data_IF_826822694668
#
_entry.id   IF_826822694668
#
_cell.length_a   1.000
_cell.length_b   1.000
_cell.length_c   1.000
_cell.angle_alpha   90.00
_cell.angle_beta   90.00
_cell.angle_gamma   90.00
#
_symmetry.space_group_name_H-M   'P 1'
#
loop_
_entity.id
_entity.type
_entity.pdbx_description
1 polymer ?
#
# COMPACT_ATOMS: atom_id res chain seq x y z
N UNK A 1 36.04 -23.15 -55.02
CA UNK A 1 35.52 -21.94 -55.35
C UNK A 1 34.96 -21.97 -56.25
N UNK A 2 33.71 -21.94 -56.65
CA UNK A 2 32.99 -21.47 -58.32
C UNK A 2 32.61 -20.14 -58.40
N UNK A 3 32.56 -19.85 -60.05
CA UNK A 3 32.36 -18.35 -59.89
C UNK A 3 31.03 -18.41 -59.49
N UNK A 4 30.06 -19.41 -59.35
CA UNK A 4 28.76 -19.13 -58.93
C UNK A 4 28.66 -18.95 -57.38
N UNK A 5 29.45 -19.46 -56.51
CA UNK A 5 29.68 -19.73 -55.04
C UNK A 5 30.24 -17.68 -54.84
N UNK A 6 30.71 -17.53 -55.16
CA UNK A 6 31.66 -15.97 -55.52
C UNK A 6 30.42 -14.85 -55.75
N UNK A 7 29.34 -15.12 -56.54
CA UNK A 7 28.38 -14.42 -56.86
C UNK A 7 27.02 -14.66 -55.50
N UNK A 8 27.52 -15.51 -54.91
CA UNK A 8 26.37 -16.65 -53.81
C UNK A 8 26.89 -15.48 -52.22
N UNK A 9 28.18 -15.13 -52.51
CA UNK A 9 28.72 -14.63 -50.93
C UNK A 9 28.84 -13.33 -51.42
N UNK A 10 28.99 -12.27 -52.34
CA UNK A 10 28.59 -10.85 -53.07
C UNK A 10 27.38 -10.32 -52.48
N UNK A 11 26.46 -10.95 -52.95
CA UNK A 11 25.49 -10.58 -52.37
C UNK A 11 24.97 -10.84 -50.54
N UNK A 12 25.12 -11.91 -50.19
CA UNK A 12 25.05 -11.52 -48.94
C UNK A 12 26.11 -10.64 -48.46
N UNK A 13 26.99 -10.19 -48.85
CA UNK A 13 27.91 -9.02 -48.72
C UNK A 13 27.23 -7.42 -48.73
N UNK A 14 26.61 -7.54 -50.10
CA UNK A 14 25.58 -6.61 -50.32
C UNK A 14 24.48 -6.40 -49.22
N UNK A 15 23.91 -7.72 -49.14
CA UNK A 15 22.49 -7.67 -47.69
C UNK A 15 22.83 -7.18 -46.46
N UNK A 16 24.28 -7.36 -46.65
CA UNK A 16 24.79 -6.86 -44.66
C UNK A 16 25.42 -5.50 -45.23
N UNK A 17 26.21 -5.09 -45.99
CA UNK A 17 26.14 -3.87 -46.30
C UNK A 17 24.87 -2.51 -46.20
N UNK A 18 23.79 -2.99 -46.78
CA UNK A 18 22.13 -2.96 -46.73
C UNK A 18 22.19 -2.45 -45.46
N UNK A 19 22.19 -3.95 -44.68
CA UNK A 19 21.60 -4.12 -42.92
C UNK A 19 22.43 -3.00 -42.52
N UNK A 20 23.64 -2.49 -42.56
CA UNK A 20 24.95 -2.06 -41.63
C UNK A 20 24.35 -0.18 -42.25
N UNK A 21 24.10 0.01 -43.44
CA UNK A 21 23.69 1.55 -43.57
C UNK A 21 22.55 1.66 -43.49
N UNK A 22 21.86 0.72 -43.19
CA UNK A 22 20.15 1.10 -42.07
C UNK A 22 20.82 1.36 -41.30
N UNK A 23 21.13 0.46 -40.10
CA UNK A 23 21.52 0.86 -38.82
C UNK A 23 22.49 2.23 -38.79
N UNK A 24 23.08 2.55 -39.49
CA UNK A 24 24.15 3.52 -39.61
C UNK A 24 23.08 4.95 -39.64
N UNK A 25 21.61 4.97 -40.46
CA UNK A 25 21.38 5.55 -40.87
C UNK A 25 20.21 6.25 -39.27
N UNK A 26 20.01 5.26 -38.60
CA UNK A 26 19.39 4.82 -37.61
C UNK A 26 20.27 5.79 -36.36
N UNK A 27 21.54 5.04 -36.52
CA UNK A 27 22.55 6.09 -35.31
C UNK A 27 22.79 8.00 -35.88
N UNK A 28 22.00 8.37 -36.75
CA UNK A 28 22.38 9.70 -36.95
C UNK A 28 21.61 10.50 -36.31
N UNK A 29 22.18 11.46 -36.20
CA UNK A 29 21.29 12.59 -34.85
C UNK A 29 20.14 13.09 -35.41
N UNK A 30 18.90 12.78 -34.95
CA UNK A 30 17.65 13.39 -35.44
C UNK A 30 18.00 14.96 -35.56
N UNK A 31 17.50 15.33 -36.68
CA UNK A 31 17.19 17.07 -36.87
C UNK A 31 15.96 17.55 -35.45
N UNK A 32 16.55 18.64 -35.48
CA UNK A 32 15.48 19.20 -34.32
C UNK A 32 14.27 19.55 -34.83
N UNK A 33 14.05 19.21 -36.50
CA UNK A 33 12.43 19.40 -36.55
C UNK A 33 11.77 18.09 -36.22
N UNK A 34 12.77 16.67 -37.11
CA UNK A 34 12.25 15.35 -36.05
C UNK A 34 11.94 15.47 -34.78
N UNK A 35 12.78 16.09 -33.50
CA UNK A 35 12.80 15.87 -32.13
C UNK A 35 11.57 17.18 -31.95
N UNK A 36 11.39 18.11 -31.83
CA UNK A 36 9.58 18.43 -31.99
C UNK A 36 8.72 17.65 -31.97
N UNK A 37 8.81 17.36 -33.65
CA UNK A 37 7.77 16.08 -33.73
C UNK A 37 7.23 15.20 -32.42
N UNK A 38 8.26 14.39 -32.16
CA UNK A 38 8.69 13.43 -31.28
C UNK A 38 8.40 14.43 -30.04
N UNK A 39 8.14 15.03 -29.38
CA UNK A 39 7.69 15.83 -28.24
C UNK A 39 6.08 16.37 -28.35
N UNK A 40 5.70 17.04 -29.36
CA UNK A 40 4.28 17.10 -29.36
C UNK A 40 3.56 15.81 -29.59
N UNK A 41 3.72 14.70 -30.40
CA UNK A 41 3.27 13.34 -30.04
C UNK A 41 2.96 12.61 -28.94
N UNK A 42 4.37 13.06 -27.81
CA UNK A 42 4.43 12.53 -26.53
C UNK A 42 3.54 13.87 -25.83
N UNK A 43 3.39 14.84 -25.91
CA UNK A 43 2.75 15.66 -25.49
C UNK A 43 1.35 15.41 -25.53
N UNK A 44 0.86 14.96 -26.88
CA UNK A 44 -0.53 14.35 -27.22
C UNK A 44 -1.00 13.39 -26.60
N UNK A 45 -0.22 12.23 -26.68
CA UNK A 45 -0.21 11.06 -26.21
C UNK A 45 -0.40 10.99 -24.16
N UNK A 46 0.24 11.58 -23.65
CA UNK A 46 0.04 12.25 -22.36
C UNK A 46 -0.92 12.73 -21.92
N UNK A 47 -1.84 13.48 -22.53
CA UNK A 47 -3.12 14.37 -22.19
C UNK A 47 -4.31 12.55 -22.35
N UNK A 48 -4.21 11.79 -22.71
CA UNK A 48 -4.86 10.97 -22.94
C UNK A 48 -4.78 9.93 -21.96
N UNK A 49 -3.76 9.92 -21.14
CA UNK A 49 -3.70 8.76 -19.91
C UNK A 49 -2.75 9.82 -18.92
N UNK A 50 -3.05 10.85 -18.13
CA UNK A 50 -2.45 11.20 -16.88
C UNK A 50 -2.39 10.15 -15.92
N UNK A 51 -1.32 10.55 -15.39
CA UNK A 51 -0.87 9.49 -14.09
C UNK A 51 -1.42 10.57 -12.96
N UNK A 52 -2.56 9.97 -12.19
CA UNK A 52 -2.50 10.79 -11.16
C UNK A 52 -2.23 10.67 -9.98
N UNK A 53 -1.65 11.78 -9.13
CA UNK A 53 -1.22 11.88 -8.02
C UNK A 53 -2.00 12.69 -7.27
N UNK A 54 -3.00 12.14 -6.07
CA UNK A 54 -3.75 13.44 -5.55
C UNK A 54 -3.11 14.32 -4.36
N UNK A 55 -2.33 13.19 -3.62
CA UNK A 55 -1.36 14.20 -2.91
C UNK A 55 -0.60 15.58 -3.09
N UNK A 56 -0.32 15.61 -4.47
CA UNK A 56 0.76 16.27 -5.41
C UNK A 56 -0.58 17.13 -6.13
N UNK A 57 -2.16 17.00 -6.08
CA UNK A 57 -2.62 17.85 -7.18
C UNK A 57 -2.59 19.35 -6.57
N UNK A 58 -2.78 19.07 -5.48
CA UNK A 58 -2.90 20.62 -4.65
C UNK A 58 -2.08 20.98 -4.27
N UNK A 59 -0.77 20.78 -4.76
CA UNK A 59 0.47 21.45 -4.53
C UNK A 59 0.75 22.58 -4.73
N UNK A 60 1.67 23.43 -4.42
CA UNK A 60 2.20 24.69 -5.24
C UNK A 60 2.80 24.41 -6.27
N UNK A 61 2.78 25.66 -6.96
CA UNK A 61 3.11 25.42 -8.50
C UNK A 61 4.62 25.60 -8.47
N UNK A 62 4.87 25.81 -8.19
CA UNK A 62 6.97 26.09 -7.41
C UNK A 62 7.32 24.96 -6.89
N UNK A 63 6.26 23.69 -6.11
CA UNK A 63 6.43 22.52 -5.31
C UNK A 63 6.55 21.27 -6.60
N UNK A 64 5.12 21.73 -7.67
CA UNK A 64 5.07 20.93 -8.73
C UNK A 64 6.29 20.79 -10.03
N UNK A 65 7.10 21.96 -10.12
CA UNK A 65 7.63 22.70 -10.90
C UNK A 65 9.15 21.93 -10.21
N UNK A 66 9.38 21.79 -9.25
CA UNK A 66 11.08 21.46 -8.81
C UNK A 66 10.75 19.84 -8.82
N UNK A 67 9.32 19.21 -8.55
CA UNK A 67 8.76 17.96 -8.74
C UNK A 67 9.61 17.50 -9.98
N UNK A 68 8.38 17.70 -10.42
CA UNK A 68 8.61 17.33 -12.56
C UNK A 68 10.11 17.91 -13.02
N UNK A 69 10.90 19.21 -12.24
CA UNK A 69 12.05 19.48 -13.07
C UNK A 69 13.66 18.69 -12.15
N UNK A 70 13.23 18.54 -11.13
CA UNK A 70 14.23 17.17 -10.97
C UNK A 70 14.21 15.82 -11.30
N UNK A 71 13.28 15.31 -11.65
CA UNK A 71 12.69 14.00 -11.92
C UNK A 71 13.25 13.69 -13.87
N UNK A 72 13.23 15.02 -14.06
CA UNK A 72 13.61 15.45 -15.65
C UNK A 72 14.95 15.46 -15.79
N UNK A 73 15.58 15.73 -14.69
CA UNK A 73 17.24 16.02 -14.58
C UNK A 73 17.68 14.70 -14.22
N UNK A 74 17.05 14.11 -13.80
CA UNK A 74 17.41 12.40 -13.36
C UNK A 74 17.37 11.26 -15.01
N UNK A 75 16.21 11.82 -15.44
CA UNK A 75 15.81 10.93 -16.68
C UNK A 75 16.78 11.37 -17.79
N UNK A 76 17.30 12.76 -17.85
CA UNK A 76 17.99 13.13 -19.12
C UNK A 76 19.97 12.78 -18.48
N UNK A 77 19.95 12.08 -17.31
CA UNK A 77 21.41 11.57 -16.99
C UNK A 77 21.74 10.30 -18.09
N UNK A 78 20.49 9.45 -18.83
CA UNK A 78 20.52 8.82 -19.39
C UNK A 78 20.00 8.69 -21.21
N UNK A 79 20.11 8.32 -22.19
CA UNK A 79 19.86 8.92 -23.35
C UNK A 79 18.51 7.99 -23.61
N UNK A 80 18.99 6.40 -23.21
CA UNK A 80 18.80 5.21 -23.47
C UNK A 80 17.05 5.26 -23.19
N UNK A 81 16.30 4.78 -24.02
CA UNK A 81 14.92 4.95 -23.90
C UNK A 81 14.49 6.50 -23.39
N UNK A 82 15.00 7.46 -23.20
CA UNK A 82 14.51 8.63 -23.05
C UNK A 82 12.95 8.92 -23.64
N UNK A 83 12.73 8.76 -24.75
CA UNK A 83 11.72 9.16 -24.85
C UNK A 83 10.42 8.29 -23.86
N UNK A 84 10.22 7.06 -23.52
CA UNK A 84 9.51 6.36 -23.05
C UNK A 84 9.33 7.33 -21.36
N UNK A 85 10.44 7.77 -21.19
CA UNK A 85 10.91 8.18 -20.18
C UNK A 85 10.04 9.37 -19.71
N UNK A 86 10.51 10.40 -20.86
CA UNK A 86 9.47 11.77 -20.68
C UNK A 86 8.36 11.54 -21.29
N UNK A 87 7.48 10.50 -22.42
CA UNK A 87 5.94 10.04 -21.71
C UNK A 87 5.54 9.86 -20.64
N UNK A 88 6.40 9.01 -19.62
CA UNK A 88 5.76 9.09 -18.39
C UNK A 88 6.13 9.96 -17.76
N UNK A 89 6.95 11.16 -17.77
CA UNK A 89 6.96 12.44 -17.18
C UNK A 89 5.91 12.94 -17.78
N UNK A 90 5.89 13.38 -18.94
CA UNK A 90 4.55 14.59 -19.20
C UNK A 90 3.26 13.53 -18.74
N UNK A 91 2.80 12.49 -18.86
CA UNK A 91 1.64 11.75 -18.02
C UNK A 91 1.46 12.41 -16.55
N UNK A 92 2.89 12.11 -16.07
CA UNK A 92 3.11 12.39 -14.47
C UNK A 92 2.56 14.05 -14.19
N UNK A 93 3.26 14.63 -15.21
CA UNK A 93 3.40 16.45 -14.71
C UNK A 93 1.66 17.02 -15.01
N UNK A 94 1.10 16.15 -16.16
CA UNK A 94 0.06 16.79 -16.69
C UNK A 94 -1.37 15.91 -15.10
N UNK A 95 -0.70 15.33 -14.99
CA UNK A 95 -1.73 14.35 -13.70
C UNK A 95 -1.90 14.75 -12.17
N UNK A 96 -0.82 15.41 -11.80
CA UNK A 96 -0.55 16.20 -10.69
C UNK A 96 -1.02 18.02 -10.93
N UNK A 97 -1.54 18.25 -12.76
CA UNK A 97 -2.18 19.77 -12.19
C UNK A 97 -0.88 20.30 -12.82
N UNK A 98 0.11 20.12 -13.51
CA UNK A 98 1.57 20.81 -14.00
C UNK A 98 1.26 21.10 -15.70
N UNK A 99 0.23 21.11 -16.56
CA UNK A 99 -0.01 21.09 -17.22
C UNK A 99 1.79 21.60 -18.41
N UNK A 100 2.79 20.99 -18.05
CA UNK A 100 3.61 21.29 -19.02
C UNK A 100 4.28 20.09 -20.56
N UNK A 101 4.41 20.63 -21.56
CA UNK A 101 4.46 20.10 -22.76
C UNK A 101 6.33 19.03 -22.64
N UNK A 102 6.05 18.14 -23.25
CA UNK A 102 7.42 17.17 -23.43
C UNK A 102 8.33 17.64 -23.60
N UNK A 103 8.60 18.89 -24.07
CA UNK A 103 9.40 20.05 -24.77
C UNK A 103 9.89 20.66 -23.84
N UNK A 104 9.11 21.19 -22.76
CA UNK A 104 9.33 22.04 -22.13
C UNK A 104 9.84 21.20 -20.75
N UNK A 105 9.31 20.34 -20.40
CA UNK A 105 10.11 19.10 -19.55
C UNK A 105 11.37 18.72 -20.06
N UNK A 106 11.76 18.82 -21.12
CA UNK A 106 13.30 18.61 -21.59
C UNK A 106 13.90 19.65 -21.02
N UNK A 107 13.41 20.55 -21.43
CA UNK A 107 14.40 22.08 -21.33
C UNK A 107 14.37 22.50 -19.97
N UNK A 108 13.54 21.76 -18.62
CA UNK A 108 13.51 22.46 -17.25
C UNK A 108 14.58 21.20 -17.24
N UNK A 109 14.30 19.87 -17.69
CA UNK A 109 15.78 18.74 -16.67
C UNK A 109 17.12 19.53 -16.96
N UNK A 110 17.62 20.11 -18.40
CA UNK A 110 18.44 20.68 -18.84
C UNK A 110 19.14 21.85 -18.05
N UNK A 111 17.96 22.57 -17.65
CA UNK A 111 18.40 23.69 -16.97
C UNK A 111 18.63 23.37 -15.08
N UNK A 112 18.40 22.26 -14.69
CA UNK A 112 18.40 21.44 -13.82
C UNK A 112 20.38 21.30 -13.21
N UNK A 113 20.64 21.39 -12.39
CA UNK A 113 21.96 21.57 -12.10
C UNK A 113 22.01 20.75 -10.48
N UNK A 114 23.35 20.77 -10.11
CA UNK A 114 23.46 19.86 -8.54
C UNK A 114 22.98 20.37 -7.66
N UNK A 115 23.29 22.20 -7.74
CA UNK A 115 22.50 22.74 -6.30
C UNK A 115 21.00 23.02 -6.16
N UNK A 116 20.38 22.94 -7.50
CA UNK A 116 18.80 23.32 -7.96
C UNK A 116 17.98 21.22 -7.11
N UNK A 117 18.98 20.67 -8.23
CA UNK A 117 18.42 19.26 -7.12
C UNK A 117 18.84 19.15 -5.52
N UNK A 118 19.84 19.37 -5.13
CA UNK A 118 20.20 19.79 -3.53
C UNK A 118 18.43 20.47 -2.74
N UNK A 119 18.38 21.37 -3.61
CA UNK A 119 17.45 22.04 -3.05
C UNK A 119 15.66 21.47 -3.15
N UNK A 120 15.95 21.23 -4.23
CA UNK A 120 14.66 20.31 -4.62
C UNK A 120 14.51 18.84 -3.82
N UNK A 121 15.51 17.86 -3.46
CA UNK A 121 15.56 17.21 -2.29
C UNK A 121 14.94 17.50 -1.17
N UNK A 122 15.77 19.18 -0.62
CA UNK A 122 15.15 19.23 0.82
C UNK A 122 13.66 19.89 0.81
N UNK A 123 13.00 20.29 -0.17
CA UNK A 123 11.74 20.92 -0.57
C UNK A 123 10.43 19.61 -0.55
N UNK A 124 11.01 18.89 -1.01
CA UNK A 124 10.54 17.55 -1.31
C UNK A 124 10.70 16.71 -0.40
N UNK A 125 11.18 17.29 1.04
CA UNK A 125 11.30 16.35 2.13
C UNK A 125 9.65 15.45 2.33
N UNK A 126 8.50 16.11 3.14
CA UNK A 126 7.86 16.05 3.42
C UNK A 126 6.67 14.77 1.90
N UNK A 127 7.37 14.74 0.88
CA UNK A 127 6.93 14.12 -0.22
C UNK A 127 8.09 12.78 -0.36
N UNK A 128 8.80 12.67 0.41
CA UNK A 128 10.19 11.92 0.29
C UNK A 128 9.18 10.56 -0.04
N UNK A 129 8.67 9.52 0.26
CA UNK A 129 8.51 8.35 -0.46
C UNK A 129 7.91 8.18 -1.92
N UNK A 130 6.64 9.39 -2.04
CA UNK A 130 6.24 9.39 -3.31
C UNK A 130 7.05 9.98 -4.13
N UNK A 131 7.89 11.01 -4.20
CA UNK A 131 9.30 11.33 -5.37
C UNK A 131 10.31 10.73 -5.19
N UNK A 132 10.73 9.48 -4.65
CA UNK A 132 11.26 8.53 -4.63
C UNK A 132 10.57 7.00 -5.15
N UNK A 133 9.64 6.56 -5.47
CA UNK A 133 9.04 5.92 -5.58
C UNK A 133 8.77 6.21 -7.22
N UNK A 134 8.51 7.46 -7.58
CA UNK A 134 8.75 8.09 -9.04
C UNK A 134 9.94 7.49 -9.56
N UNK A 135 11.08 7.97 -8.91
CA UNK A 135 12.59 8.02 -9.73
C UNK A 135 12.27 6.56 -9.97
N UNK A 136 11.98 5.62 -9.24
CA UNK A 136 12.32 4.21 -9.26
C UNK A 136 11.51 3.72 -10.60
N UNK A 137 9.99 4.07 -10.68
CA UNK A 137 9.36 3.95 -11.99
C UNK A 137 9.84 4.08 -12.99
N UNK A 138 10.66 5.69 -13.04
CA UNK A 138 11.13 6.08 -14.28
C UNK A 138 12.56 5.35 -14.33
N UNK A 139 12.85 4.42 -13.59
CA UNK A 139 14.39 3.71 -13.77
C UNK A 139 13.93 2.61 -14.98
N UNK A 140 12.94 2.51 -14.65
CA UNK A 140 11.75 0.91 -14.88
C UNK A 140 11.07 1.21 -16.25
N UNK A 141 10.54 2.38 -16.37
CA UNK A 141 9.66 2.14 -17.25
C UNK A 141 9.57 1.95 -18.46
N UNK A 142 10.68 2.18 -19.14
CA UNK A 142 10.96 0.85 -20.84
C UNK A 142 10.76 -0.15 -20.34
N UNK A 143 10.06 -0.91 -19.44
CA UNK A 143 10.47 -2.62 -19.51
C UNK A 143 11.97 -2.84 -19.12
N UNK A 144 13.16 -2.00 -19.44
CA UNK A 144 14.81 -2.41 -19.02
C UNK A 144 15.08 -1.77 -17.96
N UNK A 145 15.83 -2.33 -17.10
CA UNK A 145 16.12 -1.94 -15.93
C UNK A 145 17.55 -1.32 -16.22
N UNK A 146 17.62 0.34 -15.81
CA UNK A 146 18.72 0.95 -16.05
C UNK A 146 19.58 0.70 -15.04
N UNK A 147 20.90 0.29 -14.92
CA UNK A 147 21.66 0.44 -13.79
C UNK A 147 21.98 1.62 -12.97
N UNK A 148 22.54 2.44 -14.06
CA UNK A 148 22.41 3.96 -13.61
C UNK A 148 21.51 4.77 -12.97
N UNK A 149 20.42 4.34 -13.47
CA UNK A 149 19.27 5.10 -12.98
C UNK A 149 18.80 4.70 -11.33
N UNK A 150 19.27 3.33 -11.23
CA UNK A 150 18.94 2.50 -10.04
C UNK A 150 20.12 3.14 -9.08
N UNK A 151 21.48 3.28 -9.90
CA UNK A 151 22.54 3.74 -8.76
C UNK A 151 21.79 5.53 -8.37
N UNK A 152 21.81 5.94 -9.50
CA UNK A 152 21.63 7.54 -9.42
C UNK A 152 20.00 7.82 -8.05
N UNK A 153 18.92 6.58 -8.08
CA UNK A 153 17.93 6.37 -7.31
C UNK A 153 18.15 6.31 -5.59
N UNK A 154 19.36 5.19 -6.10
CA UNK A 154 19.88 4.91 -4.61
C UNK A 154 20.33 6.31 -3.54
N UNK A 155 21.19 6.72 -4.42
CA UNK A 155 22.11 8.25 -3.79
C UNK A 155 21.14 9.24 -3.42
N UNK A 156 20.19 9.22 -4.56
CA UNK A 156 19.06 10.39 -3.92
C UNK A 156 18.24 9.77 -3.10
N UNK A 157 18.05 8.71 -2.96
CA UNK A 157 17.29 8.10 -1.48
C UNK A 157 18.27 8.37 -0.18
N UNK A 158 19.83 7.65 -0.10
CA UNK A 158 20.26 8.12 0.76
C UNK A 158 20.30 9.51 0.88
N UNK A 159 20.42 10.70 -0.44
CA UNK A 159 20.61 12.09 0.57
C UNK A 159 19.12 12.45 0.82
N UNK A 160 18.34 11.99 0.78
CA UNK A 160 16.95 12.13 1.47
C UNK A 160 16.65 11.22 2.72
N UNK A 161 17.88 10.96 3.77
CA UNK A 161 17.95 10.30 4.67
C UNK A 161 17.37 8.61 4.88
N UNK A 162 17.27 8.14 3.43
CA UNK A 162 16.40 6.53 3.79
C UNK A 162 17.79 5.19 3.82
N UNK A 163 17.18 4.51 4.38
CA UNK A 163 17.78 2.95 4.82
C UNK A 163 17.88 2.36 3.98
N UNK A 164 18.68 1.31 3.98
CA UNK A 164 18.29 -0.12 2.90
C UNK A 164 17.10 -0.50 2.86
N UNK A 165 16.21 -0.23 4.02
CA UNK A 165 15.13 -1.09 3.77
C UNK A 165 14.19 -0.33 3.48
N UNK A 166 14.11 1.24 3.95
CA UNK A 166 13.34 2.34 3.00
C UNK A 166 13.19 2.17 1.62
N UNK A 167 15.00 1.67 1.14
CA UNK A 167 15.04 1.46 -0.43
C UNK A 167 14.10 0.40 -1.19
N UNK A 168 14.66 -0.71 -0.14
CA UNK A 168 14.09 -2.07 -0.63
C UNK A 168 12.40 -2.00 -0.82
N UNK A 169 12.18 -1.37 -0.03
CA UNK A 169 10.29 -1.01 0.27
C UNK A 169 9.84 0.19 -0.73
N UNK A 170 10.65 0.77 -1.11
CA UNK A 170 10.77 1.81 -2.34
C UNK A 170 10.39 1.00 -3.92
N UNK A 171 11.59 0.06 -3.78
CA UNK A 171 11.79 0.10 -5.43
C UNK A 171 10.32 -1.25 -5.30
N UNK A 172 10.03 -1.90 -4.64
CA UNK A 172 9.23 -2.88 -4.60
C UNK A 172 7.67 -2.53 -4.81
N UNK A 173 7.19 -1.31 -4.55
CA UNK A 173 6.38 -0.29 -4.09
C UNK A 173 6.26 0.11 -6.05
N UNK A 174 7.28 0.56 -6.49
CA UNK A 174 7.29 0.66 -7.41
C UNK A 174 7.47 -0.01 -8.94
N UNK A 175 7.99 -1.73 -8.63
CA UNK A 175 7.66 -2.67 -9.23
C UNK A 175 5.91 -2.91 -9.34
N UNK A 176 5.37 -3.14 -8.32
CA UNK A 176 3.79 -3.52 -7.77
C UNK A 176 3.20 -1.99 -8.50
N UNK A 177 3.68 -1.34 -8.72
CA UNK A 177 2.85 -0.02 -9.59
C UNK A 177 3.16 0.05 -11.35
N UNK A 178 4.60 -0.51 -11.23
CA UNK A 178 4.47 -0.88 -13.08
C UNK A 178 3.71 -1.92 -13.42
N UNK A 179 3.99 -3.08 -12.90
CA UNK A 179 2.84 -4.37 -13.01
C UNK A 179 1.77 -4.51 -12.59
N UNK A 180 1.04 -3.46 -11.97
CA UNK A 180 -0.52 -3.47 -11.89
C UNK A 180 -0.49 -4.16 -11.32
N UNK A 181 0.28 -5.08 -10.19
CA UNK A 181 0.28 -6.27 -9.31
C UNK A 181 0.30 -6.26 -7.84
N UNK A 182 -0.17 -5.49 -7.13
CA UNK A 182 -0.13 -5.34 -5.23
C UNK A 182 0.26 -6.82 -4.38
N UNK A 183 0.31 -7.81 -5.15
CA UNK A 183 0.22 -9.15 -4.41
C UNK A 183 1.64 -9.35 -4.07
N UNK A 184 2.16 -9.08 -5.21
CA UNK A 184 3.87 -8.90 -4.96
C UNK A 184 4.43 -8.18 -3.89
N UNK A 185 3.66 -7.31 -3.52
CA UNK A 185 3.82 -6.74 -1.87
C UNK A 185 3.65 -8.04 -0.92
N UNK A 186 3.03 -8.50 -1.30
CA UNK A 186 2.89 -9.79 0.14
C UNK A 186 4.01 -10.71 0.44
N UNK A 187 4.87 -10.88 -0.64
CA UNK A 187 5.68 -11.45 -0.64
C UNK A 187 7.67 -10.77 0.09
N UNK A 188 7.63 -9.51 -0.15
CA UNK A 188 8.02 -9.06 1.12
C UNK A 188 8.26 -9.03 2.04
N UNK A 189 9.69 -10.24 2.46
CA UNK A 189 10.16 -10.14 3.64
C UNK A 189 10.75 -9.06 4.41
N UNK A 190 9.69 -7.90 4.63
CA UNK A 190 10.27 -6.79 5.56
C UNK A 190 11.01 -7.36 6.61
N UNK A 191 11.78 -6.65 6.98
CA UNK A 191 12.55 -7.04 8.05
C UNK A 191 11.12 -6.12 8.76
N UNK A 192 11.55 -6.65 10.29
CA UNK A 192 10.14 -6.66 11.38
C UNK A 192 11.23 -5.35 11.93
N UNK A 193 10.85 -4.50 11.58
CA UNK A 193 11.18 -2.94 12.49
C UNK A 193 10.12 -3.31 13.84
N UNK A 194 10.09 -3.48 14.80
CA UNK A 194 10.05 -3.23 15.62
C UNK A 194 8.24 -1.95 16.10
N UNK A 195 8.58 -1.50 15.46
CA UNK A 195 7.25 -0.56 14.68
C UNK A 195 7.23 -0.24 14.03
N UNK A 196 6.01 0.01 12.82
CA UNK A 196 5.61 -0.26 11.72
C UNK A 196 5.65 1.85 11.06
N UNK A 197 6.89 1.18 9.80
CA UNK A 197 6.86 3.14 9.42
C UNK A 197 6.56 3.11 7.98
N UNK A 198 5.73 2.34 7.44
CA UNK A 198 4.64 2.08 6.43
C UNK A 198 3.31 2.61 6.46
N UNK A 199 2.76 3.13 7.76
CA UNK A 199 1.27 3.22 7.59
C UNK A 199 1.10 4.70 6.42
N UNK A 200 0.12 4.49 6.06
CA UNK A 200 -0.25 5.62 4.81
C UNK A 200 0.85 6.33 4.17
N UNK A 201 2.20 6.12 4.34
CA UNK A 201 3.32 6.46 3.19
C UNK A 201 3.46 6.38 1.51
N UNK A 202 2.31 5.24 1.41
CA UNK A 202 2.01 4.89 -0.45
C UNK A 202 0.88 4.97 -0.68
N UNK A 203 -0.09 5.81 0.27
CA UNK A 203 -1.32 5.87 -0.38
C UNK A 203 -1.83 6.26 -1.96
N UNK A 204 -0.97 6.88 -2.52
CA UNK A 204 -1.12 7.76 -3.79
C UNK A 204 -1.03 6.03 -5.15
N UNK A 205 0.13 5.53 -4.40
CA UNK A 205 0.34 3.68 -5.08
C UNK A 205 -0.65 2.80 -4.72
N UNK A 206 -1.09 2.03 -3.45
CA UNK A 206 -1.64 1.13 -3.40
C UNK A 206 -3.04 1.72 -3.22
N UNK A 207 -4.09 0.54 -4.14
CA UNK A 207 -5.40 0.75 -3.48
C UNK A 207 -6.00 0.46 -2.42
N UNK A 208 -7.02 1.58 -1.73
CA UNK A 208 -7.67 1.27 -0.43
C UNK A 208 -8.45 -0.04 -0.42
N UNK A 209 -8.47 -0.66 -1.83
CA UNK A 209 -9.31 -2.09 -1.97
C UNK A 209 -8.26 -3.12 -1.93
N UNK A 210 -7.55 -3.22 -2.24
CA UNK A 210 -6.29 -3.64 -2.27
C UNK A 210 -5.97 -4.08 -0.49
N UNK A 211 -5.61 -2.92 0.13
CA UNK A 211 -5.39 -2.91 1.79
C UNK A 211 -6.52 -3.93 2.21
N UNK A 212 -7.94 -3.11 2.22
CA UNK A 212 -9.19 -3.49 3.10
C UNK A 212 -9.15 -5.34 2.60
N UNK A 213 -8.74 -5.90 1.23
CA UNK A 213 -8.64 -7.14 1.30
C UNK A 213 -7.68 -8.18 1.78
N UNK A 214 -6.76 -7.22 2.40
CA UNK A 214 -5.57 -7.47 3.50
C UNK A 214 -5.95 -7.60 4.79
N UNK A 215 -7.05 -7.17 5.04
CA UNK A 215 -7.76 -7.30 7.09
C UNK A 215 -8.26 -8.84 7.08
N UNK A 216 -7.21 -9.35 7.88
CA UNK A 216 -7.42 -11.15 7.90
C UNK A 216 -8.07 -10.77 9.79
N UNK A 217 -9.66 -11.02 9.92
CA UNK A 217 -9.92 -11.57 10.99
C UNK A 217 -9.25 -12.67 11.86
N UNK A 218 -8.97 -12.51 12.99
CA UNK A 218 -8.36 -13.56 13.59
C UNK A 218 -8.90 -13.81 14.62
N UNK A 219 -9.54 -13.35 15.28
CA UNK A 219 -10.66 -13.79 16.35
C UNK A 219 -11.33 -12.79 17.34
N UNK A 220 -12.35 -12.88 17.90
CA UNK A 220 -12.97 -12.36 18.74
C UNK A 220 -13.38 -12.61 19.82
N UNK A 221 -12.91 -11.85 21.60
CA UNK A 221 -12.70 -12.63 22.42
C UNK A 221 -13.60 -11.18 23.19
N UNK A 222 -15.44 -12.04 24.42
CA UNK A 222 -15.96 -11.54 24.65
C UNK A 222 -14.84 -10.79 26.59
N UNK A 223 -14.95 -9.34 26.23
CA UNK A 223 -14.13 -8.86 27.11
C UNK A 223 -14.89 -8.35 28.56
N UNK A 224 -16.19 -7.71 28.62
CA UNK A 224 -17.29 -7.78 29.52
C UNK A 224 -18.59 -8.27 28.87
N UNK A 225 -19.58 -9.20 29.59
CA UNK A 225 -20.95 -9.63 29.48
C UNK A 225 -21.30 -9.37 30.54
N UNK A 226 -22.30 -8.46 30.47
CA UNK A 226 -23.30 -8.11 30.95
C UNK A 226 -24.72 -9.35 30.70
N UNK A 227 -24.74 -10.11 32.17
CA UNK A 227 -26.08 -11.26 32.55
C UNK A 227 -26.80 -10.87 33.74
N UNK A 228 -27.86 -11.31 33.55
CA UNK A 228 -28.69 -11.61 34.73
C UNK A 228 -27.96 -12.42 36.16
N UNK A 229 -27.41 -12.18 37.59
CA UNK A 229 -26.93 -12.89 37.87
C UNK A 229 -27.88 -13.12 39.52
N UNK A 230 -28.91 -14.24 39.73
CA UNK A 230 -28.92 -14.91 40.84
C UNK A 230 -28.38 -15.15 41.79
N UNK A 231 -28.37 -14.25 42.87
CA UNK A 231 -27.65 -14.80 44.37
C UNK A 231 -27.59 -16.26 44.54
N UNK A 232 -26.79 -17.11 44.41
CA UNK A 232 -27.02 -18.55 45.14
C UNK A 232 -26.43 -18.89 46.11
N UNK A 233 -27.48 -18.41 47.40
CA UNK A 233 -27.07 -18.99 48.58
C UNK A 233 -27.17 -20.64 48.45
N UNK A 234 -26.11 -21.28 48.71
CA UNK A 234 -25.41 -22.77 48.98
C UNK A 234 -26.77 -23.49 49.66
N UNK A 235 -27.37 -24.15 48.99
CA UNK A 235 -27.55 -25.97 48.86
C UNK A 235 -28.70 -26.65 48.72
N UNK A 236 -28.49 -27.47 48.18
CA UNK A 236 -29.72 -28.17 47.43
C UNK A 236 -30.94 -28.41 47.20
N UNK A 237 -31.69 -28.38 46.15
CA UNK A 237 -33.14 -28.76 45.76
C UNK A 237 -33.37 -28.27 44.40
N UNK A 238 -32.61 -29.28 43.48
CA UNK A 238 -32.68 -29.15 42.14
C UNK A 238 -33.93 -29.51 41.32
N UNK A 239 -35.27 -28.74 41.85
CA UNK A 239 -36.61 -29.02 41.44
C UNK A 239 -37.57 -27.93 41.40
N UNK A 240 -37.32 -26.94 41.61
CA UNK A 240 -38.25 -25.24 42.30
C UNK A 240 -37.39 -24.39 41.29
N UNK A 241 -35.91 -24.73 41.31
CA UNK A 241 -35.23 -23.42 39.59
C UNK A 241 -36.08 -24.14 38.49
N UNK A 242 -36.30 -24.72 37.66
CA UNK A 242 -36.58 -25.19 36.70
C UNK A 242 -38.25 -24.48 36.45
N UNK A 243 -39.20 -24.86 37.73
CA UNK A 243 -40.94 -24.21 38.26
C UNK A 243 -40.84 -22.73 38.46
N UNK A 244 -39.96 -21.86 38.97
CA UNK A 244 -39.58 -20.75 39.18
C UNK A 244 -39.49 -20.12 37.68
N UNK A 245 -38.12 -20.16 37.33
CA UNK A 245 -38.06 -20.08 35.24
C UNK A 245 -38.91 -20.07 34.86
N UNK A 246 -40.34 -20.80 34.73
CA UNK A 246 -41.36 -20.54 34.10
C UNK A 246 -42.32 -19.49 34.36
N UNK A 247 -42.42 -18.95 35.69
CA UNK A 247 -43.08 -17.55 36.23
C UNK A 247 -41.92 -16.22 35.99
N UNK A 248 -40.62 -16.52 35.29
CA UNK A 248 -39.75 -15.30 35.48
C UNK A 248 -40.30 -14.96 34.34
N UNK A 249 -41.33 -14.65 33.81
CA UNK A 249 -41.44 -13.67 32.60
C UNK A 249 -42.95 -12.48 32.98
N UNK A 250 -42.84 -12.46 34.19
CA UNK A 250 -43.43 -11.71 34.59
C UNK A 250 -43.00 -10.54 35.89
N UNK A 251 -42.68 -9.65 35.61
CA UNK A 251 -42.28 -8.57 36.73
C UNK A 251 -40.84 -8.43 37.07
N UNK A 252 -39.73 -7.88 36.78
CA UNK A 252 -38.76 -6.40 37.22
C UNK A 252 -38.35 -6.98 38.36
N UNK A 253 -36.98 -6.81 38.46
CA UNK A 253 -36.36 -6.49 39.01
C UNK A 253 -34.89 -7.68 39.51
N UNK A 254 -34.15 -7.64 38.47
CA UNK A 254 -32.74 -8.24 38.85
C UNK A 254 -31.53 -7.46 38.73
N UNK A 255 -30.96 -7.56 39.42
CA UNK A 255 -29.32 -6.36 39.47
C UNK A 255 -28.87 -7.15 38.84
N UNK A 256 -28.89 -6.36 37.38
CA UNK A 256 -28.09 -6.35 36.49
C UNK A 256 -26.52 -6.55 37.10
N UNK A 257 -25.07 -7.10 36.58
CA UNK A 257 -24.02 -6.99 37.36
C UNK A 257 -23.55 -7.32 36.07
N UNK A 258 -22.43 -6.55 35.72
CA UNK A 258 -21.51 -6.80 35.08
C UNK A 258 -20.37 -7.56 35.39
N UNK A 259 -20.57 -8.74 34.28
CA UNK A 259 -19.58 -9.92 34.83
C UNK A 259 -18.49 -9.22 33.97
N UNK A 260 -17.72 -9.01 34.88
CA UNK A 260 -16.13 -8.72 34.89
C UNK A 260 -14.97 -10.23 33.39
N UNK A 261 -16.12 -10.06 32.39
CA UNK A 261 -15.14 -10.87 31.13
C UNK A 261 -15.01 -12.73 32.06
N UNK A 262 -15.94 -13.26 30.54
CA UNK A 262 -16.18 -15.19 31.13
C UNK A 262 -14.57 -15.14 30.33
N UNK A 263 -13.55 -14.57 29.60
CA UNK A 263 -11.94 -14.63 29.12
C UNK A 263 -11.03 -13.58 29.81
N UNK A 264 -10.05 -14.58 30.78
CA UNK A 264 -8.89 -13.59 31.16
C UNK A 264 -7.37 -14.04 30.00
N UNK A 265 -7.51 -12.55 30.03
CA UNK A 265 -6.40 -12.36 29.02
C UNK A 265 -5.31 -12.66 29.75
N UNK A 266 -4.17 -13.58 29.44
CA UNK A 266 -2.91 -14.40 30.17
C UNK A 266 -2.08 -13.29 29.56
N UNK A 267 -2.05 -12.92 27.96
CA UNK A 267 -0.46 -12.16 27.33
C UNK A 267 -1.31 -11.47 26.43
N UNK A 268 -1.16 -10.57 25.96
CA UNK A 268 -0.83 -10.42 24.18
C UNK A 268 0.13 -9.06 23.46
N UNK A 269 0.30 -9.05 22.65
CA UNK A 269 1.18 -8.35 22.03
C UNK A 269 0.56 -6.88 21.73
N UNK A 270 1.52 -6.18 21.95
CA UNK A 270 1.01 -4.49 21.85
C UNK A 270 0.70 -4.45 20.53
N UNK A 271 -0.72 -3.01 20.76
CA UNK A 271 -1.21 -2.68 19.40
C UNK A 271 -0.45 -2.16 18.22
N UNK A 272 -0.50 -2.47 16.91
CA UNK A 272 0.53 -1.78 16.24
C UNK A 272 1.77 -2.81 16.33
N UNK A 273 1.83 -3.71 16.45
CA UNK A 273 3.01 -4.74 16.83
C UNK A 273 2.98 -5.42 15.26
N UNK A 274 4.09 -5.62 14.87
CA UNK A 274 4.49 -6.37 13.73
C UNK A 274 4.54 -7.97 14.09
N UNK A 275 4.15 -8.48 13.24
CA UNK A 275 3.42 -9.79 13.79
C UNK A 275 4.66 -10.98 12.16
N UNK A 276 4.11 -12.06 12.34
CA UNK A 276 4.57 -13.05 11.38
C UNK A 276 3.76 -14.13 11.47
N UNK A 277 3.80 -15.00 10.20
CA UNK A 277 2.91 -15.85 10.38
C UNK A 277 3.26 -16.87 11.04
N UNK A 278 2.07 -17.40 12.55
CA UNK A 278 2.51 -18.18 13.23
C UNK A 278 2.64 -17.51 14.62
N UNK A 279 2.88 -16.48 14.98
CA UNK A 279 3.72 -15.31 15.93
C UNK A 279 1.99 -15.71 16.95
N UNK A 280 2.00 -15.82 17.78
CA UNK A 280 1.00 -15.84 18.87
C UNK A 280 0.60 -14.13 19.24
N UNK A 281 -0.65 -13.97 18.86
CA UNK A 281 -1.02 -12.44 19.35
C UNK A 281 -1.72 -12.12 20.31
N UNK A 282 -1.99 -13.41 20.70
CA UNK A 282 -3.27 -13.12 22.30
C UNK A 282 -3.37 -14.70 23.14
N UNK A 283 -2.72 -14.77 24.16
CA UNK A 283 -3.24 -16.13 24.84
C UNK A 283 -4.14 -16.00 25.87
N UNK A 284 -5.50 -16.66 25.86
CA UNK A 284 -6.73 -16.27 27.04
C UNK A 284 -7.10 -17.44 27.18
N UNK A 285 -7.51 -17.30 28.47
CA UNK A 285 -8.11 -18.34 29.11
C UNK A 285 -10.02 -18.43 29.90
N UNK A 286 -10.73 -19.28 29.18
CA UNK A 286 -12.06 -18.65 29.61
C UNK A 286 -12.55 -19.37 31.17
N UNK A 287 -13.17 -18.42 32.04
CA UNK A 287 -13.01 -18.79 33.23
C UNK A 287 -13.80 -20.17 33.84
N UNK A 288 -12.78 -20.72 34.76
CA UNK A 288 -13.12 -22.57 34.95
C UNK A 288 -12.02 -23.41 34.01
N UNK A 289 -11.61 -22.81 32.92
CA UNK A 289 -10.11 -23.41 32.62
C UNK A 289 -8.92 -23.49 32.76
N UNK A 290 -8.44 -24.45 33.05
CA UNK A 290 -6.82 -24.79 33.39
C UNK A 290 -6.31 -24.66 32.21
N UNK A 291 -6.50 -24.55 30.90
CA UNK A 291 -5.51 -24.34 29.54
C UNK A 291 -5.68 -23.16 29.19
N UNK A 292 -4.51 -22.32 28.74
CA UNK A 292 -4.77 -21.25 27.78
C UNK A 292 -4.70 -21.55 26.05
N UNK A 293 -5.61 -20.93 25.59
CA UNK A 293 -5.48 -21.12 24.02
C UNK A 293 -4.87 -19.75 23.41
N UNK A 294 -4.38 -20.20 22.37
CA UNK A 294 -3.45 -18.99 22.12
C UNK A 294 -4.08 -18.41 20.67
N UNK A 295 -4.53 -17.00 20.31
CA UNK A 295 -4.55 -16.79 18.62
C UNK A 295 -3.62 -16.48 18.06
N UNK A 296 -3.63 -17.12 16.90
CA UNK A 296 -2.28 -17.22 15.96
C UNK A 296 -2.57 -16.27 14.77
N UNK A 297 -1.38 -15.19 14.53
CA UNK A 297 -0.85 -14.76 13.14
C UNK A 297 -1.09 -15.61 11.95
N UNK A 298 -2.50 -15.46 11.51
CA UNK A 298 -2.40 -16.28 10.11
C UNK A 298 -1.32 -15.81 9.10
N UNK A 299 -1.08 -14.79 8.78
CA UNK A 299 -0.19 -14.06 7.98
C UNK A 299 0.99 -13.00 8.47
N UNK A 300 1.88 -12.62 8.06
CA UNK A 300 2.78 -11.50 7.97
C UNK A 300 2.33 -10.41 8.10
N UNK A 301 2.28 -9.55 8.85
CA UNK A 301 1.55 -8.00 8.87
C UNK A 301 1.42 -7.56 10.29
N UNK A 302 0.48 -6.23 10.46
CA UNK A 302 0.07 -5.84 11.45
C UNK A 302 -0.58 -5.94 12.49
N UNK A 303 -0.91 -6.26 14.14
CA UNK A 303 -1.66 -6.28 14.91
C UNK A 303 -2.63 -4.82 15.19
N UNK A 304 -3.90 -5.25 14.64
CA UNK A 304 -4.63 -4.53 15.33
C UNK A 304 -5.98 -5.22 16.16
N UNK A 305 -6.02 -4.05 16.91
CA UNK A 305 -7.64 -4.43 18.32
C UNK A 305 -8.84 -3.61 17.95
N UNK A 306 -9.66 -4.13 18.11
CA UNK A 306 -10.72 -2.97 17.86
C UNK A 306 -11.85 -3.60 18.90
N UNK A 307 -12.57 -2.92 20.06
CA UNK A 307 -13.43 -3.24 20.53
C UNK A 307 -14.92 -2.67 19.95
N UNK A 308 -16.09 -3.34 20.02
CA UNK A 308 -17.21 -3.35 19.51
C UNK A 308 -18.17 -3.17 20.91
N UNK A 309 -19.26 -2.99 20.90
CA UNK A 309 -20.14 -2.75 21.47
C UNK A 309 -21.72 -3.98 20.99
N UNK A 310 -22.00 -4.83 21.85
CA UNK A 310 -23.34 -5.53 20.57
C UNK A 310 -24.27 -5.32 22.20
N UNK A 311 -25.41 -5.50 21.54
CA UNK A 311 -26.44 -5.66 22.61
C UNK A 311 -26.75 -6.76 23.38
N UNK A 312 -26.63 -6.55 24.95
CA UNK A 312 -26.61 -7.37 25.71
C UNK A 312 -27.95 -8.22 25.79
N UNK A 313 -28.13 -9.49 26.21
CA UNK A 313 -29.17 -10.15 27.24
C UNK A 313 -29.91 -8.99 28.04
N UNK A 314 -29.50 -7.95 28.78
CA UNK A 314 -30.35 -7.18 29.46
C UNK A 314 -30.38 -5.80 28.77
N UNK A 315 -31.82 -5.40 28.57
CA UNK A 315 -32.28 -4.33 27.90
C UNK A 315 -31.58 -2.82 28.33
N UNK A 316 -31.46 -2.26 27.56
CA UNK A 316 -30.44 -1.18 27.92
C UNK A 316 -28.66 -1.39 28.22
N UNK A 317 -28.41 -2.72 27.65
CA UNK A 317 -26.64 -2.59 28.78
C UNK A 317 -25.99 -3.37 27.10
N UNK A 318 -25.10 -3.33 26.93
CA UNK A 318 -23.76 -3.42 25.96
C UNK A 318 -22.94 -4.78 26.39
N UNK A 319 -22.57 -5.93 26.09
CA UNK A 319 -21.46 -6.78 25.81
C UNK A 319 -20.65 -5.58 24.95
N UNK A 320 -18.77 -6.30 25.40
CA UNK A 320 -18.03 -5.30 24.81
C UNK A 320 -17.46 -6.39 24.65
N UNK A 321 -16.56 -6.49 23.43
CA UNK A 321 -16.06 -7.56 22.66
C UNK A 321 -14.62 -6.90 21.86
N UNK A 322 -13.54 -7.27 22.12
CA UNK A 322 -12.76 -7.07 21.32
C UNK A 322 -12.41 -8.19 20.36
N UNK A 323 -12.34 -7.26 19.26
CA UNK A 323 -12.37 -8.11 17.27
C UNK A 323 -10.22 -7.84 17.65
N UNK A 324 -10.11 -9.10 16.94
CA UNK A 324 -8.20 -9.01 16.88
C UNK A 324 -7.97 -9.15 15.23
N UNK A 325 -7.48 -8.50 14.52
CA UNK A 325 -7.45 -8.58 12.89
C UNK A 325 -5.23 -8.41 12.66
N UNK A 326 -5.64 -9.57 12.06
CA UNK A 326 -3.97 -8.96 10.98
C UNK A 326 -3.89 -8.40 9.69
N UNK A 327 -3.52 -6.84 9.43
CA UNK A 327 -3.72 -6.26 8.39
C UNK A 327 -2.64 -5.34 7.69
N UNK A 328 -2.52 -5.87 6.71
CA UNK A 328 -1.49 -5.22 5.73
C UNK A 328 -0.22 -4.10 6.34
N UNK A 329 0.93 -3.84 6.10
CA UNK A 329 1.52 -3.00 6.81
C UNK A 329 1.55 -1.81 5.99
N UNK A 330 0.93 -1.44 4.95
CA UNK A 330 0.60 -0.45 4.74
C UNK A 330 -0.82 0.83 5.27
N UNK A 331 -1.89 -0.53 5.61
CA UNK A 331 -2.91 -0.27 6.31
C UNK A 331 -2.86 1.01 7.96
N UNK A 332 -3.80 1.90 8.09
CA UNK A 332 -3.82 2.44 8.59
C UNK A 332 -5.18 2.27 10.22
N UNK A 333 -4.78 2.90 11.39
CA UNK A 333 -5.69 1.98 12.00
C UNK A 333 -6.51 2.94 12.36
N UNK A 334 -6.84 4.19 12.07
CA UNK A 334 -8.23 5.35 11.58
C UNK A 334 -9.44 4.84 10.41
N UNK A 335 -8.32 4.20 9.27
CA UNK A 335 -9.04 3.50 8.01
C UNK A 335 -9.73 2.43 8.42
N UNK A 336 -9.08 1.60 9.13
CA UNK A 336 -9.09 0.22 9.58
C UNK A 336 -10.25 0.40 10.47
N UNK A 337 -10.92 1.28 11.68
CA UNK A 337 -11.84 1.56 12.82
C UNK A 337 -13.13 2.36 11.87
N UNK A 338 -12.62 2.71 10.79
CA UNK A 338 -13.86 3.33 9.79
C UNK A 338 -14.43 2.33 8.89
N UNK A 339 -13.44 1.51 8.61
CA UNK A 339 -14.39 0.19 7.85
C UNK A 339 -15.11 -0.61 8.46
N UNK A 340 -14.35 -1.27 10.16
CA UNK A 340 -14.77 -2.31 10.74
C UNK A 340 -16.04 -1.71 11.28
N UNK A 341 -16.62 -0.06 11.35
CA UNK A 341 -17.70 0.34 12.46
C UNK A 341 -18.95 -0.01 10.75
N UNK A 342 -18.71 0.04 9.50
CA UNK A 342 -19.12 0.41 8.47
C UNK A 342 -19.56 -1.10 8.02
N UNK A 343 -18.82 -2.27 8.18
CA UNK A 343 -19.15 -3.81 8.33
C UNK A 343 -20.03 -3.86 8.70
N UNK A 344 -19.53 -3.83 10.19
CA UNK A 344 -20.57 -4.00 11.75
C UNK A 344 -22.38 -3.40 11.04
N UNK A 345 -22.09 -2.12 10.51
CA UNK A 345 -23.29 -1.93 10.47
C UNK A 345 -24.16 -2.12 9.17
N UNK A 346 -23.38 -2.67 8.34
CA UNK A 346 -23.95 -3.53 7.20
C UNK A 346 -24.70 -4.55 7.29
N UNK A 347 -23.78 -5.44 7.98
CA UNK A 347 -24.28 -6.94 8.51
C UNK A 347 -25.34 -7.13 9.32
N UNK A 348 -25.68 -5.73 10.29
CA UNK A 348 -27.10 -5.45 11.16
C UNK A 348 -28.01 -5.14 9.88
N UNK A 349 -28.10 -4.26 9.29
CA UNK A 349 -28.99 -4.18 8.04
C UNK A 349 -29.27 -5.20 7.12
N UNK A 350 -28.29 -6.38 6.93
CA UNK A 350 -28.73 -7.60 6.13
C UNK A 350 -29.46 -8.46 7.12
N UNK A 351 -29.56 -8.42 8.34
CA UNK A 351 -30.16 -9.37 9.29
C UNK A 351 -31.26 -8.86 9.63
N UNK A 352 -31.69 -7.13 9.41
CA UNK A 352 -33.09 -6.70 9.23
C UNK A 352 -33.93 -7.07 8.67
N UNK A 353 -32.83 -6.92 7.23
CA UNK A 353 -33.90 -7.10 5.96
C UNK A 353 -33.90 -8.41 5.32
N UNK A 354 -33.58 -9.39 6.04
CA UNK A 354 -33.30 -10.98 5.83
C UNK A 354 -34.34 -11.43 6.59
N UNK A 355 -35.05 -10.87 7.92
CA UNK A 355 -35.84 -11.25 8.48
C UNK A 355 -37.46 -10.60 8.70
N UNK A 356 -37.39 -9.59 7.13
CA UNK A 356 -38.81 -8.98 6.43
C UNK A 356 -39.42 -9.83 5.25
#
# INVERSE_FOLDING_TARGET
MTLTELQVELRKIEDHIDMLHHEIEKMKPKTEDEKKKDFSEITELAKMSPVKIESLYDADEGLKSQFVGSLAYIVLSEETDLYDRLLYLCRLSIGIGFETSAENIHILGLEFDKDKLSNAIRNLSSYKYLYLAEVFVLANVSGRVSETMLEVAADVARMMGCDNEEIYVLAAVAKAKLMQNWDTLLTLNLPVSLKNRWSDKFKDYIPDEWIIKQRQHCGELCTKKTVYRFKQSASVTDSLYEMLRQAFESVSTENATIDKCPTIVASHLQEGSVVKRGDTLISYKKEGDTKATDIIAPCNGMLFFVKDEKNSEVEGESDTYLNIYVVSYFDEYEKFCKWHKRKILTNVLRQVEGKA
#
